data_IF_892832206599
#
_entry.id   IF_892832206599
#
_cell.length_a   1.000
_cell.length_b   1.000
_cell.length_c   1.000
_cell.angle_alpha   90.00
_cell.angle_beta   90.00
_cell.angle_gamma   90.00
#
_symmetry.space_group_name_H-M   'P 1'
#
loop_
_entity.id
_entity.type
_entity.pdbx_description
1 polymer ?
#
# COMPACT_ATOMS: atom_id res chain seq x y z
N UNK A 1 11.07 -17.61 -29.33
CA UNK A 1 10.22 -16.94 -28.73
C UNK A 1 8.87 -16.92 -27.97
N UNK A 2 8.09 -17.38 -28.12
CA UNK A 2 6.80 -17.12 -27.45
C UNK A 2 6.99 -17.18 -26.22
N UNK A 3 7.39 -18.61 -25.34
CA UNK A 3 7.06 -18.38 -23.79
C UNK A 3 8.27 -17.48 -23.37
N UNK A 4 9.52 -17.15 -23.57
CA UNK A 4 10.36 -16.19 -23.01
C UNK A 4 9.71 -14.59 -23.21
N UNK A 5 9.06 -14.23 -24.34
CA UNK A 5 8.44 -12.81 -24.78
C UNK A 5 7.15 -12.79 -23.59
N UNK A 6 6.52 -13.98 -23.69
CA UNK A 6 5.45 -13.62 -22.76
C UNK A 6 5.81 -13.17 -21.65
N UNK A 7 7.24 -14.46 -20.65
CA UNK A 7 7.29 -13.71 -19.17
C UNK A 7 7.68 -12.46 -19.62
N UNK A 8 8.46 -11.66 -20.28
CA UNK A 8 9.02 -10.38 -19.80
C UNK A 8 8.04 -9.43 -20.24
N UNK A 9 6.47 -10.00 -20.97
CA UNK A 9 5.96 -9.40 -21.17
C UNK A 9 4.95 -8.90 -19.69
N UNK A 10 4.97 -10.11 -18.78
CA UNK A 10 4.22 -10.30 -18.28
C UNK A 10 4.73 -9.91 -17.06
N UNK A 11 6.39 -10.17 -16.44
CA UNK A 11 6.95 -9.68 -15.11
C UNK A 11 6.49 -7.98 -15.03
N UNK A 12 6.47 -7.93 -13.88
CA UNK A 12 6.23 -6.44 -13.26
C UNK A 12 7.42 -5.38 -14.02
N UNK A 13 6.99 -4.47 -14.48
CA UNK A 13 7.75 -3.32 -14.06
C UNK A 13 8.59 -3.04 -12.80
N UNK A 14 9.76 -3.36 -12.66
CA UNK A 14 10.39 -2.69 -11.54
C UNK A 14 10.76 -0.86 -12.11
N UNK A 15 9.77 -0.44 -11.31
CA UNK A 15 10.12 1.19 -11.40
C UNK A 15 11.52 1.66 -10.88
N UNK A 16 12.18 2.64 -11.67
CA UNK A 16 13.81 3.05 -11.45
C UNK A 16 13.12 4.05 -9.98
N UNK A 17 14.19 3.80 -8.81
CA UNK A 17 14.32 4.39 -7.82
C UNK A 17 14.74 5.88 -8.20
N UNK A 18 13.83 6.87 -7.78
CA UNK A 18 14.33 7.82 -7.80
C UNK A 18 12.85 8.92 -7.58
N UNK A 19 11.87 8.82 -6.78
CA UNK A 19 10.52 9.53 -6.51
C UNK A 19 10.97 10.06 -5.37
N UNK A 20 11.31 11.35 -5.48
CA UNK A 20 12.26 12.76 -5.00
C UNK A 20 10.43 13.68 -4.37
N UNK A 21 9.68 13.33 -4.06
CA UNK A 21 8.45 14.22 -3.61
C UNK A 21 8.44 14.63 -2.21
N UNK A 22 8.36 15.40 -1.90
CA UNK A 22 7.80 16.34 -0.60
C UNK A 22 6.46 16.28 -0.10
N UNK A 23 5.88 15.64 0.49
CA UNK A 23 4.42 15.39 1.22
C UNK A 23 3.70 16.64 1.28
N UNK A 24 2.63 17.40 1.14
CA UNK A 24 2.05 18.09 1.94
C UNK A 24 1.38 17.41 2.80
N UNK A 25 1.80 18.08 4.66
CA UNK A 25 0.52 17.19 5.71
C UNK A 25 -0.33 17.44 5.42
N UNK A 26 -0.85 18.55 4.76
CA UNK A 26 -2.14 19.14 4.74
C UNK A 26 -3.03 18.57 4.50
N UNK A 27 -2.29 18.49 2.98
CA UNK A 27 -3.44 17.48 1.89
C UNK A 27 -3.18 16.20 2.26
N UNK A 28 -2.16 15.35 2.72
CA UNK A 28 -2.15 13.86 3.08
C UNK A 28 -2.84 13.80 4.01
N UNK A 29 -3.18 14.41 5.10
CA UNK A 29 -4.45 14.08 6.04
C UNK A 29 -5.99 13.71 5.13
N UNK A 30 -6.48 14.84 4.12
CA UNK A 30 -7.29 14.49 3.20
C UNK A 30 -7.17 12.78 2.18
N UNK A 31 -6.13 13.33 1.65
CA UNK A 31 -5.82 11.92 1.00
C UNK A 31 -5.50 10.53 1.78
N UNK A 32 -5.19 10.23 2.91
CA UNK A 32 -5.16 9.04 4.04
C UNK A 32 -6.86 8.51 4.32
N UNK A 33 -7.36 9.93 4.70
CA UNK A 33 -8.94 9.67 4.74
C UNK A 33 -9.42 9.15 3.37
N UNK A 34 -9.66 9.26 2.32
CA UNK A 34 -9.67 9.55 0.82
C UNK A 34 -9.18 7.93 0.36
N UNK A 35 -8.04 7.60 1.03
CA UNK A 35 -7.71 6.09 0.49
C UNK A 35 -8.28 4.80 1.33
N UNK A 36 -8.72 5.38 2.47
CA UNK A 36 -9.44 4.54 3.86
C UNK A 36 -8.66 3.46 4.35
N UNK A 37 -7.76 3.13 3.98
CA UNK A 37 -6.22 2.04 4.85
C UNK A 37 -7.00 1.45 5.34
N UNK A 38 -7.22 2.25 6.90
CA UNK A 38 -7.44 1.85 8.46
C UNK A 38 -9.11 1.26 8.07
N UNK A 39 -9.78 0.86 6.75
CA UNK A 39 -10.71 -0.18 6.84
C UNK A 39 -10.19 -1.46 6.45
N UNK A 40 -9.51 -1.38 6.18
CA UNK A 40 -8.99 -2.62 5.94
C UNK A 40 -7.50 -3.24 6.79
N UNK A 41 -6.97 -2.56 6.74
CA UNK A 41 -5.42 -2.76 7.98
C UNK A 41 -5.56 -2.62 9.22
N UNK A 42 -6.71 -2.16 9.78
CA UNK A 42 -7.02 -1.79 11.33
C UNK A 42 -6.94 -3.68 12.03
N UNK A 43 -7.04 -3.45 13.42
CA UNK A 43 -7.22 -4.79 14.15
C UNK A 43 -8.48 -5.26 14.17
N UNK A 44 -8.87 -6.36 14.10
CA UNK A 44 -10.21 -6.68 14.30
C UNK A 44 -10.63 -5.90 15.68
N UNK A 45 -11.97 -5.26 15.44
CA UNK A 45 -12.56 -4.26 17.00
C UNK A 45 -11.45 -3.24 17.07
N UNK A 46 -10.76 -2.90 16.43
CA UNK A 46 -10.11 -1.52 16.83
C UNK A 46 -11.11 -0.24 16.77
N UNK A 47 -10.71 0.70 18.38
CA UNK A 47 -11.52 1.54 18.77
C UNK A 47 -10.98 2.55 17.63
N UNK A 48 -11.65 4.01 17.08
CA UNK A 48 -11.18 4.53 15.59
C UNK A 48 -10.20 5.01 15.68
N UNK A 49 -9.11 5.85 17.13
CA UNK A 49 -8.20 6.02 17.20
C UNK A 49 -7.18 4.83 16.93
N UNK A 50 -7.24 3.84 17.32
CA UNK A 50 -6.20 3.12 16.94
C UNK A 50 -6.93 2.16 15.66
N UNK A 51 -7.32 2.27 14.68
CA UNK A 51 -7.53 1.86 13.03
C UNK A 51 -6.01 2.78 12.49
N UNK A 52 -5.65 3.98 12.87
CA UNK A 52 -4.64 4.83 12.71
C UNK A 52 -3.67 4.45 12.42
N UNK A 53 -3.23 2.91 13.35
CA UNK A 53 -2.22 2.31 13.72
C UNK A 53 -1.63 1.45 12.43
N UNK A 54 -2.48 1.03 11.40
CA UNK A 54 -2.88 0.29 10.29
C UNK A 54 -2.05 -0.98 10.79
N UNK A 55 -2.48 -1.86 11.79
CA UNK A 55 -1.66 -3.10 12.42
C UNK A 55 -1.53 -4.54 11.37
N UNK A 56 -3.07 -4.25 10.92
CA UNK A 56 -3.61 -4.96 10.04
C UNK A 56 -4.13 -6.56 10.41
N UNK A 57 -4.49 -7.91 10.56
CA UNK A 57 -5.20 -8.72 10.59
C UNK A 57 -6.41 -9.18 10.73
N UNK A 58 -6.73 -8.05 9.80
CA UNK A 58 -8.48 -8.18 9.58
C UNK A 58 -8.39 -9.73 8.64
N UNK A 59 -10.06 -9.86 8.93
CA UNK A 59 -9.59 -11.69 7.59
C UNK A 59 -11.62 -11.58 6.95
N UNK A 60 -10.46 -11.93 6.19
CA UNK A 60 -11.70 -12.25 4.63
C UNK A 60 -11.81 -13.07 4.10
N UNK A 61 -13.04 -14.26 4.60
CA UNK A 61 -13.27 -15.17 4.51
C UNK A 61 -13.92 -15.42 2.56
N UNK A 62 -13.13 -16.55 2.19
CA UNK A 62 -13.24 -16.13 0.39
C UNK A 62 -13.48 -17.68 0.07
N UNK A 63 -14.00 -18.03 -1.00
CA UNK A 63 -14.04 -19.87 -1.39
C UNK A 63 -12.74 -19.71 -1.91
N UNK A 64 -11.87 -19.16 -1.47
CA UNK A 64 -10.05 -19.54 -1.99
C UNK A 64 -9.64 -19.59 -1.14
N UNK A 65 -10.35 -19.73 0.11
CA UNK A 65 -9.58 -19.14 1.83
C UNK A 65 -9.43 -17.60 2.32
N UNK A 66 -9.11 -17.36 3.44
CA UNK A 66 -9.28 -16.50 3.98
C UNK A 66 -8.28 -15.47 3.91
N UNK A 67 -8.54 -14.46 3.07
CA UNK A 67 -7.06 -13.26 3.44
C UNK A 67 -7.42 -12.34 3.92
N UNK A 68 -5.97 -12.49 4.62
CA UNK A 68 -5.77 -11.98 6.24
C UNK A 68 -4.94 -10.57 5.43
N UNK A 69 -5.58 -8.92 5.96
CA UNK A 69 -4.95 -7.69 5.44
C UNK A 69 -3.19 -7.47 6.61
N UNK A 70 -2.29 -7.38 5.80
CA UNK A 70 -1.21 -7.18 6.29
C UNK A 70 -0.94 -6.22 7.31
N UNK A 71 -0.50 -5.91 8.22
CA UNK A 71 0.53 -4.75 8.64
C UNK A 71 1.24 -4.08 7.94
N UNK A 72 0.46 -2.66 7.32
CA UNK A 72 1.35 -1.63 7.01
C UNK A 72 1.55 -0.74 8.17
N UNK A 73 1.49 -0.47 8.82
CA UNK A 73 2.11 0.18 10.10
C UNK A 73 3.36 0.87 9.39
N UNK A 74 4.33 1.79 10.16
CA UNK A 74 5.44 2.77 9.55
C UNK A 74 6.50 1.78 10.34
N UNK A 75 6.10 1.05 11.21
CA UNK A 75 7.38 0.03 11.67
C UNK A 75 8.46 -0.45 10.69
N UNK A 76 9.45 -0.45 11.11
CA UNK A 76 10.44 -0.47 10.27
C UNK A 76 10.38 -1.66 9.80
N UNK A 77 10.83 -3.25 10.87
CA UNK A 77 10.82 -4.68 10.64
C UNK A 77 9.44 -4.93 10.55
N UNK A 78 8.16 -5.10 10.79
CA UNK A 78 7.24 -5.34 11.35
C UNK A 78 6.13 -4.61 9.93
N UNK A 79 6.11 -3.28 9.85
CA UNK A 79 5.24 -2.53 8.78
C UNK A 79 5.57 -2.21 7.41
N UNK A 80 5.62 -1.62 6.86
CA UNK A 80 6.14 -0.62 5.89
C UNK A 80 7.34 0.42 5.89
N UNK A 81 7.56 0.42 7.19
CA UNK A 81 8.65 2.11 7.33
C UNK A 81 10.36 1.48 7.03
N UNK A 82 10.25 0.42 5.92
CA UNK A 82 11.63 0.40 5.28
C UNK A 82 11.34 0.71 3.92
N UNK A 83 10.62 0.82 3.54
CA UNK A 83 9.69 0.63 2.01
C UNK A 83 10.00 2.27 1.45
N UNK A 84 10.97 2.30 0.81
CA UNK A 84 11.16 3.22 -0.67
C UNK A 84 9.97 4.12 -1.19
N UNK A 85 9.44 5.17 -1.35
CA UNK A 85 8.46 6.30 -2.11
C UNK A 85 8.32 4.93 -3.13
N UNK A 86 9.24 4.66 -3.68
CA UNK A 86 8.93 4.31 -4.98
C UNK A 86 8.00 2.63 -4.90
N UNK A 87 8.70 1.78 -4.06
CA UNK A 87 7.85 0.71 -3.21
C UNK A 87 6.47 0.99 -2.99
N UNK A 88 6.00 1.95 -2.23
CA UNK A 88 4.79 2.09 -1.62
C UNK A 88 4.07 2.57 -2.98
N UNK A 89 4.48 3.92 -3.96
CA UNK A 89 3.68 3.86 -5.13
C UNK A 89 3.44 2.92 -6.31
N UNK A 90 4.50 2.04 -6.15
CA UNK A 90 3.80 0.49 -7.22
C UNK A 90 3.68 -0.32 -6.10
N UNK A 91 3.39 -0.36 -4.88
CA UNK A 91 2.16 -1.48 -4.29
C UNK A 91 0.94 -0.61 -4.21
N UNK A 92 0.64 0.43 -4.10
CA UNK A 92 -0.47 1.13 -4.22
C UNK A 92 -1.09 1.07 -5.56
N UNK A 93 -0.38 1.87 -6.91
CA UNK A 93 -1.10 2.04 -8.11
C UNK A 93 -1.17 0.99 -8.99
N UNK A 94 -0.02 -0.01 -8.73
CA UNK A 94 -0.09 -0.95 -10.22
C UNK A 94 0.00 -2.39 -9.01
N UNK A 95 -0.21 -2.76 -8.13
CA UNK A 95 -0.14 -3.57 -6.93
C UNK A 95 0.84 -4.96 -7.13
N UNK A 96 1.68 -4.03 -7.28
CA UNK A 96 3.55 -4.82 -7.33
C UNK A 96 4.32 -4.53 -5.73
N UNK A 97 4.40 -5.25 -5.09
CA UNK A 97 5.28 -5.76 -4.19
C UNK A 97 6.47 -5.08 -4.39
N UNK A 98 7.16 -4.55 -3.17
CA UNK A 98 8.75 -4.36 -3.03
C UNK A 98 9.74 -5.51 -3.87
N UNK A 99 9.60 -6.99 -3.72
CA UNK A 99 10.38 -7.95 -4.22
C UNK A 99 9.73 -8.13 -5.98
N UNK A 100 8.62 -7.40 -6.33
CA UNK A 100 8.59 -7.45 -7.75
C UNK A 100 7.44 -8.53 -7.78
N UNK A 101 6.68 -9.16 -7.00
CA UNK A 101 5.75 -10.05 -6.87
C UNK A 101 4.34 -9.11 -6.96
N UNK A 102 3.12 -9.43 -8.19
CA UNK A 102 1.66 -8.81 -8.66
C UNK A 102 1.25 -8.82 -7.15
N UNK A 103 0.52 -8.52 -6.27
CA UNK A 103 -0.53 -8.45 -5.24
C UNK A 103 -1.65 -9.38 -6.19
N UNK A 104 -2.32 -10.28 -5.19
CA UNK A 104 -3.57 -10.70 -5.01
C UNK A 104 -4.78 -9.56 -5.46
N UNK A 105 -5.49 -9.99 -6.02
CA UNK A 105 -6.78 -8.79 -6.56
C UNK A 105 -7.34 -8.25 -5.18
N UNK A 106 -7.49 -9.04 -3.77
CA UNK A 106 -7.75 -8.98 -2.67
C UNK A 106 -7.71 -7.59 -2.07
N UNK A 107 -6.15 -6.89 -2.76
CA UNK A 107 -5.94 -5.50 -2.58
C UNK A 107 -6.34 -4.90 -3.51
N UNK A 108 -6.99 -4.13 -3.66
CA UNK A 108 -7.86 -2.68 -4.93
C UNK A 108 -7.32 -2.50 -5.38
N UNK A 109 -5.66 -2.53 -5.58
CA UNK A 109 -5.24 -1.55 -6.64
C UNK A 109 -5.55 -0.43 -7.67
N UNK A 110 -6.21 -1.19 -8.29
CA UNK A 110 -7.20 -0.83 -9.31
C UNK A 110 -7.93 0.34 -9.02
N UNK A 111 -8.42 0.43 -8.17
CA UNK A 111 -8.62 1.71 -7.81
C UNK A 111 -8.44 2.79 -7.63
N UNK A 112 -6.29 2.43 -7.34
CA UNK A 112 -5.79 3.61 -6.48
C UNK A 112 -4.84 4.12 -7.90
N UNK A 113 -5.12 3.44 -9.55
CA UNK A 113 -4.66 3.44 -10.28
C UNK A 113 -4.59 5.25 -10.90
N UNK A 114 -5.48 5.60 -10.60
CA UNK A 114 -5.52 6.98 -11.49
C UNK A 114 -5.12 8.38 -10.33
N UNK A 115 -4.86 8.01 -9.16
CA UNK A 115 -3.99 8.38 -7.85
C UNK A 115 -2.51 9.50 -8.80
N UNK A 116 -1.91 10.13 -8.41
CA UNK A 116 -0.73 10.87 -8.62
C UNK A 116 -0.01 10.38 -7.70
N UNK A 117 1.25 10.18 -8.03
CA UNK A 117 2.33 10.21 -6.97
C UNK A 117 3.00 11.18 -6.39
N UNK A 118 2.14 12.42 -6.18
CA UNK A 118 2.41 13.02 -5.22
C UNK A 118 1.50 12.45 -4.43
N UNK A 119 0.23 12.40 -4.40
CA UNK A 119 -1.29 11.96 -3.44
C UNK A 119 -0.85 10.87 -2.95
N UNK A 120 -0.15 9.64 -3.43
CA UNK A 120 0.24 8.41 -2.95
C UNK A 120 1.50 8.87 -1.51
N UNK A 121 2.31 9.82 -1.92
CA UNK A 121 3.26 9.87 -1.04
C UNK A 121 2.56 10.75 -0.08
N UNK A 122 1.83 11.93 -0.37
CA UNK A 122 0.87 12.04 0.70
C UNK A 122 0.42 11.18 1.89
N UNK A 123 -0.21 10.14 1.51
CA UNK A 123 -1.22 9.38 1.97
C UNK A 123 -0.15 8.46 3.14
N UNK A 124 0.96 8.37 2.50
CA UNK A 124 2.44 7.65 2.85
C UNK A 124 2.80 8.32 4.56
N UNK A 125 2.71 9.49 4.38
CA UNK A 125 2.88 10.50 5.35
C UNK A 125 2.34 11.23 5.96
N UNK A 126 0.96 11.03 5.63
CA UNK A 126 0.23 11.14 6.72
C UNK A 126 -0.67 9.90 7.70
N UNK A 127 0.04 9.18 7.37
CA UNK A 127 -0.40 7.23 7.88
C UNK A 127 0.23 7.87 9.62
N UNK A 128 -0.71 8.49 10.81
CA UNK A 128 -0.81 8.87 11.60
C UNK A 128 0.02 8.48 12.65
N UNK A 129 0.37 7.12 12.36
CA UNK A 129 1.54 6.85 12.91
C UNK A 129 3.09 7.20 12.91
N UNK A 130 3.23 8.05 12.61
CA UNK A 130 4.78 9.17 11.97
C UNK A 130 4.13 10.18 12.87
N UNK A 131 3.24 10.15 13.70
CA UNK A 131 3.17 12.22 14.17
C UNK A 131 2.48 11.50 15.97
N UNK A 132 3.16 10.50 16.39
CA UNK A 132 2.67 10.21 17.71
C UNK A 132 3.78 9.71 18.30
#
# INVERSE_FOLDING_TARGET
>A
MGLVGFYYATTPSMREKGITLVPDPQNGEYVYFAAGCGGCHAAPNAEEDSKKVLSGGQKFPSPFGTFVAPNVSMHVDYGIGAWSQDDFVRAVRQGVSPDGRHYYPAFPYTSYQGMSDQDVIEDLENDVSVRA
#
